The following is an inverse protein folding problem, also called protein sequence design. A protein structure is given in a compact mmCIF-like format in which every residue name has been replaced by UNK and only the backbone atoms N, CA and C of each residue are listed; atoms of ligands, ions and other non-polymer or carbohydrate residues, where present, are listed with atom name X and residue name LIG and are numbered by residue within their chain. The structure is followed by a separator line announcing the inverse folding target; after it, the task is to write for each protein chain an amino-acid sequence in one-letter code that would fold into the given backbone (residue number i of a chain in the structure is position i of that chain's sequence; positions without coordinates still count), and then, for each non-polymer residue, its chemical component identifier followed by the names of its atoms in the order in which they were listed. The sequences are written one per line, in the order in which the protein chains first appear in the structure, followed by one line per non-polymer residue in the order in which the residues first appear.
data_IF_525658148378
#
_entry.id   IF_525658148378
#
_cell.length_a   1.000
_cell.length_b   1.000
_cell.length_c   1.000
_cell.angle_alpha   90.00
_cell.angle_beta   90.00
_cell.angle_gamma   90.00
#
_symmetry.space_group_name_H-M   'P 1'
#
loop_
_entity.id
_entity.type
_entity.pdbx_description
1 polymer ?
#
# COMPACT_ATOMS: atom_id res chain seq x y z
N UNK A 1 14.93 5.85 1.82
CA UNK A 1 13.21 6.42 1.41
C UNK A 1 13.00 7.48 1.36
N UNK A 2 13.88 8.32 1.18
CA UNK A 2 13.54 9.95 1.35
C UNK A 2 13.96 10.44 -0.40
N UNK A 3 13.51 9.87 -1.23
CA UNK A 3 13.64 10.19 -2.46
C UNK A 3 12.49 9.82 -3.07
N UNK A 4 11.19 9.37 -2.71
CA UNK A 4 9.58 8.84 -3.09
C UNK A 4 8.93 10.25 -3.09
N UNK A 5 8.82 10.29 -1.85
CA UNK A 5 7.97 11.77 -1.72
C UNK A 5 7.94 13.21 -2.51
N UNK A 6 9.45 13.87 -2.49
CA UNK A 6 9.59 14.61 -3.44
C UNK A 6 9.40 14.86 -4.73
N UNK A 7 9.44 13.09 -4.83
CA UNK A 7 9.54 12.85 -7.05
C UNK A 7 7.82 12.71 -6.77
N UNK A 8 6.85 12.43 -6.18
CA UNK A 8 5.62 12.07 -6.05
C UNK A 8 5.11 13.85 -6.31
N UNK A 9 5.51 14.77 -5.50
CA UNK A 9 5.50 16.10 -5.76
C UNK A 9 6.10 16.80 -6.69
N UNK A 10 7.39 16.94 -7.53
CA UNK A 10 6.82 16.94 -8.43
C UNK A 10 6.68 16.29 -9.59
N UNK A 11 5.77 15.32 -9.81
CA UNK A 11 4.89 14.24 -10.65
C UNK A 11 3.57 15.21 -10.52
N UNK A 12 2.95 15.55 -9.21
CA UNK A 12 1.94 16.31 -8.91
C UNK A 12 2.08 17.86 -9.72
N UNK A 13 3.01 18.83 -10.09
CA UNK A 13 3.16 19.92 -10.25
C UNK A 13 3.90 20.12 -11.80
N UNK A 14 4.19 19.28 -12.47
CA UNK A 14 5.14 19.28 -13.28
C UNK A 14 4.45 17.73 -14.21
N UNK A 15 3.17 17.43 -14.81
CA UNK A 15 2.63 16.68 -15.27
C UNK A 15 3.60 16.35 -16.77
N UNK A 16 4.32 17.46 -17.49
CA UNK A 16 5.64 17.10 -18.51
C UNK A 16 6.67 16.27 -18.19
N UNK A 17 6.79 16.53 -16.83
CA UNK A 17 8.05 15.62 -16.28
C UNK A 17 8.03 14.54 -15.55
N UNK A 18 6.54 14.16 -15.81
CA UNK A 18 5.87 12.92 -15.48
C UNK A 18 5.83 12.30 -16.79
N UNK A 19 5.27 13.13 -17.51
CA UNK A 19 4.96 12.32 -19.12
C UNK A 19 6.34 11.63 -19.59
N UNK A 20 7.22 12.42 -19.77
CA UNK A 20 9.21 12.92 -20.24
C UNK A 20 9.69 11.33 -19.48
N UNK A 21 9.60 11.07 -18.00
CA UNK A 21 10.25 10.42 -17.21
C UNK A 21 9.53 8.81 -17.69
N UNK A 22 8.28 8.72 -17.78
CA UNK A 22 7.64 7.64 -17.98
C UNK A 22 7.64 7.45 -19.53
N UNK A 23 7.79 8.01 -20.46
CA UNK A 23 7.85 7.73 -21.62
C UNK A 23 9.54 7.53 -22.54
N UNK A 24 10.53 7.51 -21.25
CA UNK A 24 11.53 7.07 -21.31
C UNK A 24 11.70 5.22 -21.71
N UNK A 25 12.67 4.94 -22.93
CA UNK A 25 13.21 3.59 -23.06
C UNK A 25 12.99 3.09 -21.97
N UNK A 26 13.14 1.65 -21.62
CA UNK A 26 13.49 0.70 -20.95
C UNK A 26 14.94 0.52 -21.27
N UNK A 27 15.94 0.93 -21.97
CA UNK A 27 17.14 0.74 -21.94
C UNK A 27 17.87 2.01 -21.03
N UNK A 28 17.23 3.24 -21.48
CA UNK A 28 17.81 4.68 -20.27
C UNK A 28 17.14 4.16 -19.02
N UNK A 29 16.35 3.87 -19.20
CA UNK A 29 15.66 4.08 -17.17
C UNK A 29 16.68 3.44 -16.15
N UNK A 30 17.11 2.37 -17.28
CA UNK A 30 18.52 1.57 -16.24
C UNK A 30 19.53 2.22 -15.81
N UNK A 31 19.68 3.40 -16.33
CA UNK A 31 20.69 4.44 -16.33
C UNK A 31 20.59 5.04 -14.74
N UNK A 32 19.31 5.66 -14.78
CA UNK A 32 18.89 6.74 -14.04
C UNK A 32 18.90 6.45 -12.73
N UNK A 33 18.34 5.28 -12.54
CA UNK A 33 18.73 4.63 -10.71
C UNK A 33 17.76 3.39 -10.84
N UNK A 34 18.36 2.64 -10.47
CA UNK A 34 17.89 0.79 -9.75
C UNK A 34 16.78 0.76 -8.72
N UNK A 35 16.45 1.83 -8.11
CA UNK A 35 14.98 2.11 -7.99
C UNK A 35 13.97 1.98 -8.53
N UNK A 36 14.05 3.29 -10.08
CA UNK A 36 13.25 3.31 -11.08
C UNK A 36 12.66 1.59 -11.90
N UNK A 37 13.62 0.55 -12.16
CA UNK A 37 13.44 -0.29 -12.86
C UNK A 37 12.59 -0.95 -11.72
N UNK A 38 12.30 -0.90 -10.31
CA UNK A 38 11.40 -1.62 -9.70
C UNK A 38 9.97 -1.07 -9.52
N UNK A 39 9.77 0.07 -9.98
CA UNK A 39 8.95 0.64 -10.39
C UNK A 39 7.81 0.50 -11.97
N UNK A 40 8.92 0.53 -12.84
CA UNK A 40 8.58 0.02 -14.16
C UNK A 40 8.09 -1.19 -14.47
N UNK A 41 8.64 -2.26 -13.46
CA UNK A 41 8.56 -3.80 -13.77
C UNK A 41 7.01 -3.72 -13.12
N UNK A 42 6.70 -2.77 -11.92
CA UNK A 42 5.48 -2.94 -11.61
C UNK A 42 4.66 -2.67 -12.14
N UNK A 43 4.41 -0.96 -12.76
CA UNK A 43 3.61 -0.39 -13.93
C UNK A 43 3.71 -1.66 -15.01
N UNK A 44 4.34 -2.63 -15.39
CA UNK A 44 4.16 -3.49 -16.45
C UNK A 44 3.50 -4.41 -16.18
N UNK A 45 3.58 -4.82 -15.30
CA UNK A 45 2.68 -6.33 -14.51
C UNK A 45 1.40 -5.96 -14.09
N UNK A 46 1.50 -4.89 -13.61
CA UNK A 46 0.23 -4.04 -13.62
C UNK A 46 -0.67 -3.79 -14.72
N UNK A 47 -0.02 -3.67 -15.89
CA UNK A 47 -1.00 -2.93 -16.74
C UNK A 47 -1.29 -3.95 -17.79
N UNK A 48 -0.16 -5.27 -17.97
CA UNK A 48 -0.71 -6.52 -18.38
C UNK A 48 -2.25 -6.92 -17.61
N UNK A 49 -1.84 -7.28 -16.16
CA UNK A 49 -3.31 -7.32 -15.50
C UNK A 49 -4.32 -6.92 -15.98
N UNK A 50 -4.04 -5.72 -16.28
CA UNK A 50 -5.22 -4.78 -16.46
C UNK A 50 -5.55 -4.70 -17.66
N UNK A 51 -4.71 -5.53 -18.55
CA UNK A 51 -5.04 -5.52 -20.37
C UNK A 51 -6.16 -7.08 -20.27
N UNK A 52 -5.60 -8.07 -19.43
CA UNK A 52 -6.26 -9.00 -19.22
C UNK A 52 -7.69 -8.87 -18.87
N UNK A 53 -7.77 -8.57 -17.72
CA UNK A 53 -9.14 -7.63 -16.72
C UNK A 53 -9.87 -7.41 -18.19
N UNK A 54 -9.71 -5.54 -18.93
CA UNK A 54 -10.22 -5.48 -19.94
C UNK A 54 -10.40 -6.28 -21.09
N UNK A 55 -10.02 -7.30 -21.36
CA UNK A 55 -9.66 -7.78 -22.63
C UNK A 55 -11.42 -8.96 -22.25
N UNK A 56 -11.06 -9.55 -20.91
CA UNK A 56 -12.00 -10.57 -20.35
C UNK A 56 -12.41 -10.02 -18.87
N UNK A 57 -13.42 -9.15 -18.36
CA UNK A 57 -13.79 -9.20 -17.44
C UNK A 57 -14.66 -10.01 -16.33
N UNK A 58 -15.05 -10.91 -17.00
CA UNK A 58 -15.35 -11.86 -16.41
C UNK A 58 -14.66 -13.21 -15.51
N UNK A 59 -12.55 -12.39 -16.05
CA UNK A 59 -11.83 -13.43 -15.02
C UNK A 59 -12.45 -12.84 -13.59
N UNK A 60 -12.62 -11.73 -13.31
CA UNK A 60 -12.68 -11.05 -12.18
C UNK A 60 -13.06 -12.11 -11.09
N UNK A 61 -14.57 -12.55 -11.67
CA UNK A 61 -15.29 -13.70 -11.00
C UNK A 61 -15.23 -14.79 -10.60
N UNK A 62 -13.64 -15.27 -11.28
CA UNK A 62 -12.81 -16.46 -10.77
C UNK A 62 -11.57 -16.18 -9.38
N UNK A 63 -11.85 -14.65 -8.87
CA UNK A 63 -11.00 -14.49 -7.87
C UNK A 63 -11.74 -14.76 -6.65
N UNK A 64 -10.76 -15.08 -5.55
CA UNK A 64 -11.63 -15.72 -4.74
C UNK A 64 -12.17 -14.79 -3.58
N UNK A 65 -12.07 -13.55 -4.09
CA UNK A 65 -12.11 -12.58 -3.50
C UNK A 65 -12.54 -10.92 -4.13
N UNK A 66 -13.06 -10.32 -3.84
CA UNK A 66 -13.27 -8.95 -4.39
C UNK A 66 -12.07 -8.13 -4.51
N UNK A 67 -11.72 -7.62 -5.54
CA UNK A 67 -10.89 -6.56 -6.19
C UNK A 67 -10.92 -5.22 -5.76
N UNK A 68 -10.22 -3.87 -6.05
CA UNK A 68 -10.65 -2.74 -6.41
C UNK A 68 -11.31 -2.85 -8.17
N UNK A 69 -10.29 -3.66 -8.96
CA UNK A 69 -11.16 -3.34 -9.95
C UNK A 69 -12.75 -3.89 -10.16
N UNK A 70 -13.49 -4.77 -9.50
CA UNK A 70 -14.96 -5.48 -9.36
C UNK A 70 -15.53 -4.11 -8.97
N UNK A 71 -15.28 -3.23 -7.87
CA UNK A 71 -15.47 -1.50 -8.14
C UNK A 71 -15.63 -0.56 -9.04
N UNK A 72 -14.34 -0.47 -9.57
CA UNK A 72 -14.01 0.24 -10.88
C UNK A 72 -15.00 -0.33 -11.65
N UNK A 73 -15.22 -1.54 -12.17
CA UNK A 73 -16.33 -1.79 -13.49
C UNK A 73 -17.63 -2.07 -13.39
N UNK A 74 -17.67 -2.33 -12.40
CA UNK A 74 -19.56 -2.29 -12.04
C UNK A 74 -20.03 -1.37 -12.45
N UNK A 75 -20.84 -1.15 -13.01
CA UNK A 75 -21.91 0.18 -13.62
C UNK A 75 -22.36 0.68 -12.22
N UNK A 76 -22.29 2.03 -12.17
CA UNK A 76 -22.21 2.82 -10.71
C UNK A 76 -24.04 3.47 -11.52
N UNK A 77 -24.49 3.79 -10.20
CA UNK A 77 -26.07 4.94 -10.92
C UNK A 77 -25.28 6.17 -11.52
N UNK A 78 -26.21 6.73 -12.43
CA UNK A 78 -25.68 7.71 -13.07
C UNK A 78 -25.28 9.20 -12.17
N UNK A 79 -25.93 9.43 -11.01
CA UNK A 79 -25.42 10.43 -9.99
C UNK A 79 -24.06 10.30 -9.52
N UNK A 80 -23.55 9.29 -9.70
CA UNK A 80 -22.13 9.27 -9.80
C UNK A 80 -21.08 9.41 -11.04
N UNK A 81 -21.07 10.88 -11.07
CA UNK A 81 -19.60 11.62 -11.67
C UNK A 81 -18.60 10.80 -11.67
N UNK A 82 -17.73 9.76 -11.97
CA UNK A 82 -16.56 9.23 -11.89
C UNK A 82 -15.99 9.22 -13.38
N UNK A 83 -15.02 9.84 -13.93
CA UNK A 83 -14.32 9.98 -14.86
C UNK A 83 -14.37 8.69 -15.62
N UNK A 84 -14.32 9.35 -17.25
CA UNK A 84 -14.37 7.78 -17.77
C UNK A 84 -13.49 6.60 -17.50
N UNK A 85 -13.76 5.62 -17.28
CA UNK A 85 -12.86 4.21 -16.79
C UNK A 85 -11.87 3.84 -18.31
N UNK A 86 -10.32 4.31 -18.05
CA UNK A 86 -9.75 4.47 -19.11
C UNK A 86 -8.66 3.27 -18.50
N UNK A 87 -7.79 2.16 -19.56
CA UNK A 87 -6.80 1.63 -19.09
C UNK A 87 -5.66 2.48 -18.30
N UNK A 88 -5.40 3.98 -18.98
CA UNK A 88 -4.44 4.13 -18.11
C UNK A 88 -4.70 5.03 -16.50
N UNK A 89 -6.22 5.09 -16.76
CA UNK A 89 -6.57 5.05 -15.01
C UNK A 89 -6.43 4.09 -14.25
N UNK A 90 -7.21 3.62 -14.88
CA UNK A 90 -6.86 1.78 -13.84
C UNK A 90 -5.51 1.42 -13.44
N UNK A 91 -4.86 1.65 -14.20
CA UNK A 91 -3.24 1.97 -13.91
C UNK A 91 -2.28 2.63 -12.42
N UNK A 92 -3.13 4.01 -13.32
CA UNK A 92 -2.64 5.15 -12.12
C UNK A 92 -3.55 4.96 -10.53
N UNK A 93 -4.16 4.72 -10.92
CA UNK A 93 -5.60 4.03 -9.44
C UNK A 93 -4.97 3.03 -8.59
N UNK A 94 -4.91 1.86 -9.38
CA UNK A 94 -3.68 0.48 -9.24
C UNK A 94 -2.59 0.88 -8.46
N UNK A 95 -2.16 1.88 -8.95
CA UNK A 95 -0.36 1.95 -8.79
C UNK A 95 -0.58 2.69 -7.51
N UNK A 96 -1.30 3.64 -7.34
CA UNK A 96 -1.69 4.89 -5.91
C UNK A 96 -2.40 4.14 -4.97
N UNK A 97 -2.78 3.14 -4.85
CA UNK A 97 -3.41 2.29 -3.99
C UNK A 97 -2.05 1.10 -3.53
N UNK A 98 -1.61 0.51 -4.58
CA UNK A 98 -0.48 -0.59 -3.97
C UNK A 98 0.64 0.30 -3.51
N UNK A 99 0.85 1.77 -3.94
CA UNK A 99 2.28 2.66 -3.14
C UNK A 99 1.37 2.90 -1.63
N UNK A 100 0.31 3.61 -1.79
CA UNK A 100 -0.50 4.03 -0.51
C UNK A 100 -0.71 2.66 0.44
N UNK A 101 -0.77 1.74 0.22
CA UNK A 101 -1.18 0.78 1.00
C UNK A 101 0.20 0.18 1.27
N UNK A 102 1.19 -0.85 0.81
CA UNK A 102 2.15 -1.80 0.67
C UNK A 102 3.41 -1.20 1.44
N UNK A 103 3.91 0.45 1.53
CA UNK A 103 5.42 1.01 2.08
C UNK A 103 4.21 1.31 3.48
N UNK A 104 3.88 2.19 3.73
CA UNK A 104 2.82 2.57 4.51
C UNK A 104 3.00 1.37 5.70
N UNK A 105 2.06 0.51 5.56
CA UNK A 105 1.97 -0.73 6.23
C UNK A 105 3.09 -1.35 6.62
N UNK A 106 3.86 -1.94 5.48
CA UNK A 106 5.12 -2.53 5.65
C UNK A 106 6.31 -2.13 6.47
N UNK A 107 5.99 -0.98 6.13
CA UNK A 107 7.53 -0.08 7.29
C UNK A 107 6.44 -0.05 8.51
N UNK A 108 5.47 0.47 9.18
CA UNK A 108 4.71 0.47 10.37
C UNK A 108 4.75 -1.23 10.88
N UNK A 109 4.63 -1.74 10.29
CA UNK A 109 5.06 -3.35 10.63
C UNK A 109 6.61 -3.81 11.02
N UNK A 110 7.07 -3.35 10.05
CA UNK A 110 8.82 -4.19 10.08
C UNK A 110 9.13 -3.02 11.07
N UNK A 111 9.04 -1.59 11.84
CA UNK A 111 9.62 -1.45 12.55
C UNK A 111 9.04 -1.17 14.12
N UNK A 112 7.65 -1.40 13.75
CA UNK A 112 6.75 -1.91 15.23
C UNK A 112 7.46 -3.41 15.31
N UNK A 113 7.45 -4.22 14.49
CA UNK A 113 8.11 -5.96 14.57
C UNK A 113 9.52 -5.41 15.61
N UNK A 114 10.50 -4.74 15.06
CA UNK A 114 11.80 -4.61 15.35
C UNK A 114 11.46 -4.36 16.87
N UNK A 115 10.73 -2.93 17.58
CA UNK A 115 10.19 -2.59 18.59
C UNK A 115 10.33 -3.74 19.54
N UNK A 116 9.07 -4.39 18.99
CA UNK A 116 8.51 -5.70 20.13
C UNK A 116 9.32 -6.91 20.45
N UNK A 117 10.52 -7.08 19.09
CA UNK A 117 11.62 -8.48 19.69
C UNK A 117 12.73 -7.57 20.32
N UNK A 118 12.94 -6.63 19.93
CA UNK A 118 14.11 -5.75 21.04
C UNK A 118 13.74 -5.28 22.70
N UNK A 119 12.86 -4.80 22.78
CA UNK A 119 12.34 -4.61 24.04
C UNK A 119 11.34 -6.04 24.65
N UNK A 120 12.02 -6.77 25.90
CA UNK A 120 11.32 -8.10 26.22
C UNK A 120 10.48 -7.75 27.18
N UNK A 121 10.04 -6.71 27.59
CA UNK A 121 8.92 -6.07 28.59
C UNK A 121 7.84 -6.25 27.45
N UNK A 122 8.33 -4.84 26.40
CA UNK A 122 6.89 -4.60 25.62
C UNK A 122 6.67 -5.82 24.91
N UNK A 123 7.23 -7.05 24.48
CA UNK A 123 7.15 -8.39 24.49
C UNK A 123 6.11 -9.35 24.88
N UNK A 124 6.55 -8.91 25.88
CA UNK A 124 6.42 -9.94 27.33
C UNK A 124 4.70 -9.71 27.18
N UNK A 125 5.02 -8.06 27.81
CA UNK A 125 3.67 -7.86 28.23
C UNK A 125 2.16 -7.81 26.89
N UNK A 126 2.77 -7.59 25.72
CA UNK A 126 1.87 -7.71 24.20
C UNK A 126 1.88 -9.31 24.59
N UNK A 127 2.62 -10.20 24.57
CA UNK A 127 2.30 -11.50 24.11
C UNK A 127 1.29 -12.56 25.08
N UNK A 128 1.43 -11.65 26.31
CA UNK A 128 0.44 -11.98 27.47
C UNK A 128 -1.07 -11.41 27.15
N UNK A 129 -0.81 -10.24 26.76
CA UNK A 129 -2.41 -9.63 26.68
C UNK A 129 -2.77 -10.46 25.31
N UNK A 130 -2.24 -10.53 24.02
CA UNK A 130 -2.42 -11.16 23.35
C UNK A 130 -3.29 -12.52 23.50
N UNK A 131 -2.15 -13.52 24.23
CA UNK A 131 -2.96 -15.21 24.50
C UNK A 131 -4.09 -14.92 25.44
N UNK A 132 -4.39 -14.02 26.21
CA UNK A 132 -5.64 -13.85 26.99
C UNK A 132 -6.93 -13.85 26.18
N UNK A 133 -6.87 -12.68 25.49
CA UNK A 133 -7.65 -12.20 24.33
C UNK A 133 -7.61 -12.86 23.64
N UNK A 134 -7.05 -13.90 23.00
CA UNK A 134 -6.81 -14.56 21.99
C UNK A 134 -6.54 -16.05 22.15
N UNK A 135 -6.70 -17.38 22.52
CA UNK A 135 -6.26 -18.13 23.34
C UNK A 135 -5.92 -19.37 22.54
N UNK A 136 -6.73 -19.11 21.46
CA UNK A 136 -6.51 -20.42 20.37
C UNK A 136 -6.23 -19.44 19.43
N UNK A 137 -5.06 -19.89 18.89
CA UNK A 137 -4.97 -19.26 17.60
C UNK A 137 -4.94 -19.54 16.10
N UNK A 138 -5.64 -20.74 16.53
CA UNK A 138 -6.25 -21.49 15.03
C UNK A 138 -7.42 -20.66 14.29
N UNK A 139 -8.00 -20.51 15.81
CA UNK A 139 -9.07 -19.60 15.55
C UNK A 139 -9.03 -18.23 15.15
N UNK A 140 -9.74 -17.36 13.74
CA UNK A 140 -9.12 -15.62 13.80
C UNK A 140 -9.94 -15.11 15.00
N UNK A 141 -8.98 -14.24 15.24
CA UNK A 141 -9.93 -13.30 16.22
C UNK A 141 -10.24 -11.97 15.38
N UNK A 142 -11.37 -11.89 16.10
CA UNK A 142 -12.43 -10.70 15.18
C UNK A 142 -11.51 -9.41 15.82
N UNK A 143 -11.68 -8.37 14.94
CA UNK A 143 -10.80 -6.72 14.53
C UNK A 143 -11.30 -6.29 16.23
N UNK A 144 -12.89 -6.40 16.24
CA UNK A 144 -12.97 -5.90 17.55
C UNK A 144 -12.44 -6.13 18.77
N UNK A 145 -12.12 -7.72 19.32
CA UNK A 145 -11.84 -8.24 20.35
C UNK A 145 -10.40 -7.54 19.97
N UNK A 146 -9.69 -7.35 19.19
CA UNK A 146 -8.49 -6.90 18.87
C UNK A 146 -7.96 -5.48 19.51
N UNK A 147 -9.01 -4.77 18.68
CA UNK A 147 -9.71 -3.15 18.76
C UNK A 147 -9.75 -2.66 20.38
N UNK A 148 -10.16 -3.95 20.76
CA UNK A 148 -10.56 -3.76 22.46
C UNK A 148 -9.32 -3.77 23.69
N UNK A 149 -8.28 -4.65 22.99
CA UNK A 149 -7.14 -4.54 23.62
C UNK A 149 -6.52 -2.78 24.31
N UNK A 150 -6.64 -2.51 25.13
CA UNK A 150 -6.12 -1.00 25.21
C UNK A 150 -4.25 -0.95 24.95
N UNK A 151 -3.86 -2.30 25.31
CA UNK A 151 -2.52 -2.03 25.48
C UNK A 151 -1.77 -1.77 23.84
N UNK A 152 -2.53 -3.15 23.19
CA UNK A 152 -2.09 -3.29 21.59
C UNK A 152 -2.12 -2.10 21.20
N UNK A 153 -3.48 -1.13 21.42
CA UNK A 153 -4.04 -0.28 20.75
C UNK A 153 -3.09 1.16 21.16
N UNK A 154 -2.66 1.13 22.39
CA UNK A 154 -1.93 2.28 23.60
C UNK A 154 -0.54 2.17 21.85
N UNK A 155 -0.07 0.94 22.08
CA UNK A 155 1.81 0.62 21.78
C UNK A 155 1.34 1.19 20.02
N UNK A 156 0.46 0.60 19.42
CA UNK A 156 0.17 0.91 18.13
C UNK A 156 0.26 2.64 17.71
N UNK A 157 -0.27 3.47 18.60
CA UNK A 157 -0.33 4.69 18.12
C UNK A 157 0.87 4.98 19.07
N UNK A 158 1.35 4.77 19.91
CA UNK A 158 2.79 5.46 20.66
C UNK A 158 3.91 5.40 19.91
N UNK A 159 3.63 4.13 19.05
CA UNK A 159 4.77 3.89 18.08
C UNK A 159 4.27 4.49 16.60
N UNK A 160 3.16 4.86 16.00
CA UNK A 160 2.62 5.94 14.97
C UNK A 160 3.36 7.09 15.12
N UNK A 161 3.22 7.54 16.56
CA UNK A 161 3.27 8.97 16.93
C UNK A 161 5.06 9.25 16.90
N UNK A 162 5.85 8.04 16.69
CA UNK A 162 6.96 8.38 16.94
C UNK A 162 7.91 8.23 15.97
N UNK A 163 6.91 7.58 14.46
CA UNK A 163 7.82 7.54 13.10
C UNK A 163 7.46 8.50 12.35
N UNK A 164 6.32 9.54 13.14
CA UNK A 164 5.95 11.17 12.60
C UNK A 164 7.22 11.75 12.85
N UNK A 165 7.34 12.10 14.76
CA UNK A 165 8.57 12.86 14.81
C UNK A 165 9.92 12.06 14.79
N UNK A 166 10.38 11.15 14.30
CA UNK A 166 11.45 10.78 13.26
C UNK A 166 11.62 11.27 11.99
N UNK A 167 10.58 12.13 11.17
CA UNK A 167 10.96 12.84 10.85
C UNK A 167 11.27 14.30 10.33
N UNK A 168 10.89 15.11 11.52
CA UNK A 168 11.56 16.03 12.14
C UNK A 168 12.73 16.09 12.44
N UNK A 169 13.20 14.99 12.49
CA UNK A 169 14.63 14.91 13.47
C UNK A 169 15.89 14.98 12.25
N UNK A 170 15.52 14.73 10.58
CA UNK A 170 16.57 13.97 9.74
C UNK A 170 16.42 15.12 8.58
N UNK A 171 15.83 16.53 8.96
CA UNK A 171 15.81 17.77 8.54
C UNK A 171 16.46 18.60 8.68
#
# INVERSE_FOLDING_TARGET
MDHTLPMIWVFKHFPLIKSLLLGVPECFASVLKPSTKGILAQRKQMGAQIDDILRDPSSLQTVDHETIYHHFLTPQPENQRMPPITREWLLDEGLYLRFAGSDTVGNICTVGTYHILHDKDVHQKLFKTLKEAWPDKDTPASYETLENLTYLVSFSLHFGSRLEGAHDVLT
#
